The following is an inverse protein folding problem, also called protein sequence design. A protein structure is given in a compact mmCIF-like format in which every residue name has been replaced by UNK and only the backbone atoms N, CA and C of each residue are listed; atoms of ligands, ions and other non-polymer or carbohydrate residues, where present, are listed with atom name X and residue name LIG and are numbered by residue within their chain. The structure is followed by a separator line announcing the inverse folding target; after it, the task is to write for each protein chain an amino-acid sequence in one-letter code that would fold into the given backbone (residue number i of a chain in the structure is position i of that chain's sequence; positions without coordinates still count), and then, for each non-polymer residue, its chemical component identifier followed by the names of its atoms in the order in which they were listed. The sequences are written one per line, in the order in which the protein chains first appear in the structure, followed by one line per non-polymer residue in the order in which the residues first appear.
data_IF_086142044471
#
_entry.id   IF_086142044471
#
_cell.length_a   1.000
_cell.length_b   1.000
_cell.length_c   1.000
_cell.angle_alpha   90.00
_cell.angle_beta   90.00
_cell.angle_gamma   90.00
#
_symmetry.space_group_name_H-M   'P 1'
#
loop_
_entity.id
_entity.type
_entity.pdbx_description
1 polymer ?
#
# COMPACT_ATOMS: atom_id res chain seq x y z
N UNK A 1 -27.06 13.35 -32.87
CA UNK A 1 -26.09 12.40 -32.17
C UNK A 1 -25.01 12.47 -32.53
N UNK A 2 -23.56 12.71 -31.50
CA UNK A 2 -22.25 13.20 -32.28
C UNK A 2 -21.88 11.41 -31.67
N UNK A 3 -21.31 10.86 -32.51
CA UNK A 3 -20.39 10.30 -32.84
C UNK A 3 -19.33 10.06 -32.03
N UNK A 4 -19.03 9.69 -31.01
CA UNK A 4 -17.80 9.24 -30.12
C UNK A 4 -16.75 9.35 -30.96
N UNK A 5 -16.23 10.28 -31.50
CA UNK A 5 -14.57 10.06 -32.37
C UNK A 5 -13.64 10.74 -31.62
N UNK A 6 -12.17 10.37 -31.61
CA UNK A 6 -10.98 10.75 -31.02
C UNK A 6 -9.98 10.06 -31.80
N UNK A 7 -8.61 11.12 -31.23
CA UNK A 7 -7.46 10.71 -32.17
C UNK A 7 -7.06 9.26 -31.56
N UNK A 8 -7.30 8.64 -30.68
CA UNK A 8 -6.98 7.00 -29.62
C UNK A 8 -8.19 6.41 -30.03
N UNK A 9 -8.62 6.09 -30.91
CA UNK A 9 -9.77 5.28 -30.94
C UNK A 9 -9.48 3.87 -31.65
N UNK A 10 -8.79 3.92 -32.40
CA UNK A 10 -7.76 2.48 -33.01
C UNK A 10 -6.57 1.50 -31.80
N UNK A 11 -7.14 0.65 -31.85
CA UNK A 11 -6.12 -0.41 -31.33
C UNK A 11 -5.18 -1.22 -32.28
N UNK A 12 -4.33 -1.13 -32.09
CA UNK A 12 -2.84 -0.95 -32.96
C UNK A 12 -1.77 -2.35 -32.49
N UNK A 13 -1.22 -3.11 -32.40
CA UNK A 13 -0.02 -4.00 -32.22
C UNK A 13 1.35 -3.40 -31.85
N UNK A 14 1.79 -3.63 -31.25
CA UNK A 14 3.39 -2.85 -30.97
C UNK A 14 4.22 -4.00 -30.22
N UNK A 15 5.46 -4.01 -30.70
CA UNK A 15 6.81 -5.02 -30.18
C UNK A 15 7.02 -4.23 -28.68
N UNK A 16 7.16 -5.19 -27.76
CA UNK A 16 7.93 -4.56 -26.21
C UNK A 16 8.54 -4.03 -25.94
N UNK A 17 9.66 -4.44 -27.07
CA UNK A 17 10.93 -3.68 -27.27
C UNK A 17 11.16 -2.15 -28.07
N UNK A 18 9.99 -2.04 -29.02
CA UNK A 18 9.69 -0.91 -29.35
C UNK A 18 9.52 0.49 -28.89
N UNK A 19 8.94 -0.03 -27.72
CA UNK A 19 7.98 0.82 -27.05
C UNK A 19 9.06 1.38 -26.05
N UNK A 20 9.07 2.56 -25.68
CA UNK A 20 9.73 3.47 -24.65
C UNK A 20 9.12 3.61 -23.81
N UNK A 21 9.80 3.89 -22.21
CA UNK A 21 9.07 4.09 -21.50
C UNK A 21 9.28 6.26 -21.30
N UNK A 22 8.38 7.01 -21.13
CA UNK A 22 8.52 7.79 -20.39
C UNK A 22 9.13 8.69 -20.07
N UNK A 23 10.28 9.52 -19.80
CA UNK A 23 11.18 9.42 -19.08
C UNK A 23 10.09 10.46 -17.87
N UNK A 24 9.20 11.06 -18.25
CA UNK A 24 8.51 11.76 -17.25
C UNK A 24 7.32 10.95 -16.70
N UNK A 25 7.29 9.58 -16.50
CA UNK A 25 6.23 9.09 -15.53
C UNK A 25 6.28 9.30 -14.46
N UNK A 26 4.99 10.02 -13.82
CA UNK A 26 5.02 10.46 -12.23
C UNK A 26 4.69 9.68 -11.78
N UNK A 27 4.11 7.88 -11.98
CA UNK A 27 3.72 7.04 -11.30
C UNK A 27 4.93 5.84 -11.41
N UNK A 28 4.88 5.49 -10.47
CA UNK A 28 5.73 4.28 -9.93
C UNK A 28 4.81 3.01 -9.31
N UNK A 29 5.43 2.05 -9.84
CA UNK A 29 4.80 0.56 -9.15
C UNK A 29 5.85 -0.33 -8.78
N UNK A 30 5.33 -0.63 -7.25
CA UNK A 30 5.97 -1.93 -6.87
C UNK A 30 6.27 -3.09 -7.39
N UNK A 31 7.71 -3.77 -7.09
CA UNK A 31 7.32 -5.14 -7.91
C UNK A 31 6.24 -6.39 -7.55
N UNK A 32 5.32 -5.83 -6.52
CA UNK A 32 4.19 -7.09 -5.79
C UNK A 32 3.10 -6.19 -7.05
N UNK A 33 3.28 -5.15 -7.32
CA UNK A 33 1.67 -4.23 -7.97
C UNK A 33 1.95 -5.00 -9.94
N UNK A 34 3.63 -4.98 -9.99
CA UNK A 34 3.88 -5.31 -11.55
C UNK A 34 3.23 -6.80 -11.77
N UNK A 35 3.64 -7.35 -10.57
CA UNK A 35 3.21 -8.94 -10.57
C UNK A 35 1.79 -9.48 -10.71
N UNK A 36 0.93 -8.42 -9.61
CA UNK A 36 -0.48 -8.47 -9.64
C UNK A 36 -1.12 -7.97 -10.99
N UNK A 37 -0.72 -7.33 -11.67
CA UNK A 37 -0.58 -6.41 -13.09
C UNK A 37 -0.61 -7.87 -13.94
N UNK A 38 0.60 -8.37 -13.74
CA UNK A 38 0.81 -9.70 -14.66
C UNK A 38 -0.20 -11.10 -14.78
N UNK A 39 -0.39 -10.84 -13.31
CA UNK A 39 -1.55 -11.92 -12.72
C UNK A 39 -2.90 -11.54 -13.56
N UNK A 40 -3.13 -10.13 -13.78
CA UNK A 40 -4.55 -9.74 -14.00
C UNK A 40 -4.42 -10.10 -15.72
N UNK A 41 -3.52 -9.71 -16.51
CA UNK A 41 -3.17 -9.75 -17.78
C UNK A 41 -3.39 -11.51 -18.27
N UNK A 42 -2.43 -12.14 -17.48
CA UNK A 42 -2.19 -13.50 -18.05
C UNK A 42 -3.95 -14.24 -17.66
N UNK A 43 -4.55 -13.40 -16.66
CA UNK A 43 -6.13 -14.46 -16.48
C UNK A 43 -7.29 -14.01 -17.34
N UNK A 44 -7.14 -12.25 -17.92
CA UNK A 44 -8.15 -11.68 -18.29
C UNK A 44 -7.36 -10.98 -19.88
N UNK A 45 -6.46 -11.59 -20.38
CA UNK A 45 -5.23 -10.78 -21.34
C UNK A 45 -5.69 -9.24 -21.16
N UNK A 46 -5.11 -9.03 -22.06
CA UNK A 46 -5.22 -7.48 -22.32
C UNK A 46 -6.41 -6.83 -22.42
N UNK A 47 -7.05 -6.22 -21.14
CA UNK A 47 -8.64 -5.84 -21.58
C UNK A 47 -8.09 -3.79 -22.14
N UNK A 48 -7.26 -3.35 -21.31
CA UNK A 48 -7.28 -2.11 -22.00
C UNK A 48 -5.38 -1.85 -22.19
N UNK A 49 -5.77 -0.95 -23.79
CA UNK A 49 -4.09 -1.24 -24.33
C UNK A 49 -3.15 -0.09 -23.93
N UNK A 50 -1.92 0.04 -24.01
CA UNK A 50 -1.43 1.33 -23.62
C UNK A 50 -1.17 2.53 -24.58
N UNK A 51 -1.60 3.67 -23.74
CA UNK A 51 -1.73 4.74 -24.49
C UNK A 51 -0.58 5.40 -24.98
N UNK A 52 0.39 5.41 -26.19
CA UNK A 52 1.60 5.82 -26.88
C UNK A 52 1.53 7.08 -27.42
N UNK A 53 2.33 8.01 -27.61
CA UNK A 53 2.86 8.59 -29.07
C UNK A 53 3.14 8.57 -30.13
N UNK A 54 3.09 8.85 -31.13
CA UNK A 54 3.64 8.71 -32.98
C UNK A 54 4.40 8.06 -33.06
N UNK A 55 5.89 8.57 -32.21
CA UNK A 55 6.90 8.17 -31.79
C UNK A 55 7.54 6.70 -30.81
N UNK A 56 6.61 6.12 -30.48
CA UNK A 56 6.30 4.77 -29.54
C UNK A 56 6.39 5.26 -28.08
N UNK A 57 6.96 6.21 -27.69
CA UNK A 57 6.75 6.69 -26.30
C UNK A 57 5.21 6.39 -25.85
N UNK A 58 5.58 6.01 -24.22
CA UNK A 58 4.42 5.60 -23.72
C UNK A 58 3.90 6.95 -22.58
N UNK A 59 2.86 7.54 -22.96
CA UNK A 59 1.81 8.20 -22.57
C UNK A 59 1.16 7.49 -20.94
N UNK A 60 0.66 6.62 -21.42
CA UNK A 60 0.32 5.32 -20.28
C UNK A 60 -0.15 4.25 -20.53
N UNK A 61 0.19 3.37 -19.19
CA UNK A 61 0.28 1.92 -19.39
C UNK A 61 1.30 1.52 -18.62
N UNK A 62 2.61 2.27 -18.05
CA UNK A 62 4.00 1.87 -17.55
C UNK A 62 4.10 0.42 -17.20
N UNK A 63 3.06 0.36 -15.99
CA UNK A 63 3.15 -0.99 -15.37
C UNK A 63 2.49 -2.27 -16.15
N UNK A 64 1.67 -1.73 -17.08
CA UNK A 64 1.15 -2.79 -18.35
C UNK A 64 2.32 -3.68 -18.83
N UNK A 65 3.45 -2.41 -19.29
CA UNK A 65 4.29 -2.56 -20.21
C UNK A 65 5.33 -3.43 -19.48
N UNK A 66 5.80 -3.07 -18.43
CA UNK A 66 6.41 -3.62 -17.09
C UNK A 66 5.84 -5.22 -16.67
N UNK A 67 4.79 -5.14 -16.54
CA UNK A 67 3.76 -6.62 -16.13
C UNK A 67 4.25 -7.48 -17.32
N UNK A 68 4.45 -6.98 -18.95
CA UNK A 68 4.05 -7.48 -20.15
C UNK A 68 5.47 -7.90 -20.18
N UNK A 69 6.71 -7.43 -20.15
CA UNK A 69 8.32 -7.95 -20.03
C UNK A 69 8.17 -8.95 -18.96
N UNK A 70 7.73 -8.98 -17.91
CA UNK A 70 8.20 -9.91 -16.82
C UNK A 70 6.62 -10.77 -17.24
N UNK A 71 6.24 -10.95 -18.01
CA UNK A 71 5.05 -12.47 -18.76
C UNK A 71 5.88 -12.78 -19.65
N UNK A 72 6.68 -12.66 -20.51
CA UNK A 72 7.48 -12.88 -21.73
C UNK A 72 7.16 -12.39 -23.13
N UNK A 73 5.95 -11.74 -22.97
CA UNK A 73 5.08 -11.07 -24.42
C UNK A 73 5.90 -10.67 -24.95
N UNK A 74 6.27 -11.04 -26.82
CA UNK A 74 6.72 -10.37 -27.92
C UNK A 74 6.01 -8.82 -28.10
N UNK A 75 4.38 -9.27 -28.66
CA UNK A 75 3.65 -7.85 -28.65
C UNK A 75 2.50 -7.52 -27.65
N UNK A 76 2.05 -6.10 -27.79
CA UNK A 76 0.79 -5.62 -26.53
C UNK A 76 0.23 -4.91 -27.30
N UNK A 77 -0.92 -4.73 -27.44
CA UNK A 77 -2.08 -3.90 -27.65
C UNK A 77 -1.88 -2.27 -27.11
N UNK A 78 -1.97 -1.39 -28.28
CA UNK A 78 -1.48 -0.55 -28.30
C UNK A 78 -2.56 0.71 -28.91
N UNK A 79 -2.87 2.26 -28.58
CA UNK A 79 -3.78 3.04 -29.16
C UNK A 79 -2.43 4.27 -29.15
N UNK A 80 -2.37 4.37 -30.65
CA UNK A 80 -1.23 5.87 -30.74
C UNK A 80 -2.49 7.22 -30.83
N UNK A 81 -1.76 7.70 -30.03
CA UNK A 81 -2.34 9.04 -29.81
C UNK A 81 -2.24 10.36 -30.80
N UNK A 82 -2.93 10.35 -31.88
CA UNK A 82 -2.49 11.02 -33.22
C UNK A 82 -2.66 12.26 -33.30
N UNK A 83 -1.71 13.13 -33.67
CA UNK A 83 -2.15 14.49 -33.93
C UNK A 83 -2.52 15.12 -32.59
N UNK A 84 -1.97 14.79 -31.35
CA UNK A 84 -1.87 14.87 -30.17
C UNK A 84 -0.80 16.08 -29.68
N UNK A 85 -0.81 17.34 -29.15
CA UNK A 85 -0.03 18.53 -28.53
C UNK A 85 1.30 17.76 -27.45
N UNK A 86 1.80 18.02 -27.48
CA UNK A 86 3.06 17.90 -26.59
C UNK A 86 2.30 18.26 -24.98
N UNK A 87 1.64 19.15 -24.94
CA UNK A 87 0.61 19.82 -23.91
C UNK A 87 -0.48 18.88 -23.56
N UNK A 88 -1.05 18.30 -24.30
CA UNK A 88 -2.17 17.23 -24.22
C UNK A 88 -1.41 15.68 -23.94
N UNK A 89 -0.51 15.23 -24.47
CA UNK A 89 0.43 14.57 -23.79
C UNK A 89 0.63 14.44 -22.68
N UNK A 90 1.61 15.43 -21.79
CA UNK A 90 2.04 15.98 -20.75
C UNK A 90 0.44 15.89 -19.80
N UNK A 91 -0.54 16.43 -19.52
CA UNK A 91 -2.19 16.22 -19.22
C UNK A 91 -2.81 15.31 -19.02
N UNK A 92 -2.39 14.77 -19.93
CA UNK A 92 -2.88 13.35 -20.09
C UNK A 92 -2.32 12.49 -18.97
N UNK A 93 -1.24 12.41 -18.96
CA UNK A 93 -0.35 11.32 -18.47
C UNK A 93 -0.80 11.74 -16.85
N UNK A 94 -0.62 12.97 -16.32
CA UNK A 94 -1.24 13.34 -15.10
C UNK A 94 -2.50 12.79 -15.05
N UNK A 95 -3.27 13.21 -15.64
CA UNK A 95 -5.20 12.86 -15.60
C UNK A 95 -5.06 11.25 -15.05
N UNK A 96 -4.45 11.25 -16.56
CA UNK A 96 -4.77 9.26 -16.03
C UNK A 96 -4.45 8.41 -15.11
N UNK A 97 -3.68 8.97 -14.09
CA UNK A 97 -3.10 8.64 -12.77
C UNK A 97 -4.52 8.74 -12.41
N UNK A 98 -4.74 10.47 -11.78
CA UNK A 98 -5.64 11.29 -10.84
C UNK A 98 -7.07 10.72 -10.90
N UNK A 99 -7.33 10.20 -11.95
CA UNK A 99 -9.21 10.20 -12.05
C UNK A 99 -8.88 8.65 -11.32
N UNK A 100 -8.51 7.67 -11.53
CA UNK A 100 -8.71 6.84 -10.70
C UNK A 100 -8.33 6.91 -9.17
N UNK A 101 -7.65 7.61 -8.71
CA UNK A 101 -7.39 8.16 -7.45
C UNK A 101 -8.19 8.32 -6.65
N UNK A 102 -9.09 9.45 -6.93
CA UNK A 102 -10.57 10.21 -6.86
C UNK A 102 -11.64 9.55 -6.45
N UNK A 103 -11.40 8.46 -7.15
CA UNK A 103 -12.67 7.67 -7.01
C UNK A 103 -12.98 6.67 -5.37
N UNK A 104 -13.61 6.32 -5.51
CA UNK A 104 -14.55 5.71 -3.98
C UNK A 104 -14.41 4.28 -4.07
N UNK A 105 -14.28 3.24 -3.05
CA UNK A 105 -14.71 1.96 -2.83
C UNK A 105 -16.19 2.03 -2.64
N UNK A 106 -17.58 1.41 -2.74
CA UNK A 106 -18.08 0.85 -2.01
C UNK A 106 -17.52 -0.59 -1.22
N UNK A 107 -16.85 -0.34 0.01
CA UNK A 107 -16.40 -1.74 0.59
C UNK A 107 -16.90 -2.46 0.80
N UNK A 108 -18.73 -2.27 1.59
CA UNK A 108 -19.44 -3.53 1.95
C UNK A 108 -19.66 -4.48 0.63
N UNK A 109 -20.15 -3.46 -0.43
CA UNK A 109 -19.98 -4.48 -2.00
C UNK A 109 -18.74 -5.14 -2.46
N UNK A 110 -17.71 -4.55 -2.34
CA UNK A 110 -16.43 -5.10 -2.52
C UNK A 110 -15.82 -6.25 -1.91
N UNK A 111 -16.57 -6.30 -0.55
CA UNK A 111 -16.54 -7.52 0.81
C UNK A 111 -17.62 -8.48 0.16
N UNK A 112 -18.71 -8.32 -0.35
CA UNK A 112 -19.40 -9.27 -0.91
C UNK A 112 -19.22 -9.60 -1.98
N UNK A 113 -18.49 -9.17 -3.13
CA UNK A 113 -17.90 -9.61 -4.07
C UNK A 113 -16.65 -10.62 -4.25
N UNK A 114 -15.93 -10.31 -3.24
CA UNK A 114 -14.50 -10.77 -2.85
C UNK A 114 -14.67 -12.13 -2.60
N UNK A 115 -15.58 -12.48 -1.48
CA UNK A 115 -16.21 -13.43 -0.78
C UNK A 115 -16.89 -14.57 -1.63
N UNK A 116 -17.80 -13.70 -2.90
CA UNK A 116 -18.76 -14.76 -3.95
C UNK A 116 -17.29 -15.29 -4.52
N UNK A 117 -16.30 -14.50 -5.21
CA UNK A 117 -15.33 -14.71 -5.94
C UNK A 117 -14.56 -16.18 -5.61
N UNK A 118 -14.30 -15.71 -4.39
CA UNK A 118 -13.41 -16.89 -3.39
C UNK A 118 -14.13 -18.34 -3.35
N UNK A 119 -15.09 -18.51 -3.46
CA UNK A 119 -16.13 -19.83 -4.14
C UNK A 119 -15.62 -20.45 -5.40
N UNK A 120 -15.04 -19.82 -6.42
CA UNK A 120 -14.82 -19.60 -7.51
C UNK A 120 -13.06 -20.13 -7.66
N UNK A 121 -12.40 -20.81 -8.88
CA UNK A 121 -11.44 -21.00 -8.77
C UNK A 121 -10.58 -19.06 -9.65
N UNK A 122 -11.23 -18.64 -9.31
CA UNK A 122 -10.48 -16.93 -9.39
C UNK A 122 -9.33 -16.93 -8.41
N UNK A 123 -8.30 -16.04 -9.11
CA UNK A 123 -6.83 -15.76 -8.16
C UNK A 123 -7.04 -14.87 -7.69
N UNK A 124 -8.61 -14.27 -6.48
CA UNK A 124 -8.61 -12.85 -6.42
C UNK A 124 -7.61 -12.36 -5.61
N UNK A 125 -7.23 -13.10 -4.59
CA UNK A 125 -6.10 -13.31 -3.54
C UNK A 125 -4.94 -11.94 -4.28
N UNK A 126 -4.30 -12.64 -5.32
CA UNK A 126 -3.43 -12.31 -6.00
C UNK A 126 -3.53 -10.92 -7.29
N UNK A 127 -4.80 -10.88 -7.13
CA UNK A 127 -5.34 -9.77 -7.93
C UNK A 127 -5.42 -8.47 -7.27
N UNK A 128 -4.82 -8.39 -5.84
CA UNK A 128 -5.25 -7.11 -5.36
C UNK A 128 -5.94 -7.13 -4.24
N UNK A 129 -7.03 -8.24 -4.05
CA UNK A 129 -8.14 -8.57 -2.86
C UNK A 129 -7.75 -9.67 -1.60
N UNK A 130 -6.15 -9.50 -1.40
CA UNK A 130 -5.73 -10.43 0.00
C UNK A 130 -6.88 -9.58 0.56
N UNK A 131 -6.90 -10.78 2.30
CA UNK A 131 -6.88 -10.26 3.47
C UNK A 131 -6.19 -8.65 3.89
N UNK A 132 -5.01 -8.75 3.88
CA UNK A 132 -4.23 -7.66 4.08
C UNK A 132 -4.40 -6.80 2.98
N UNK A 133 -5.19 -6.67 2.18
CA UNK A 133 -5.98 -5.53 0.67
C UNK A 133 -6.85 -4.72 1.46
N UNK A 134 -8.02 -6.25 2.01
CA UNK A 134 -9.36 -5.20 2.18
C UNK A 134 -9.22 -4.81 3.56
N UNK A 135 -8.07 -5.33 4.48
CA UNK A 135 -7.79 -4.75 5.51
C UNK A 135 -7.24 -3.11 5.43
N UNK A 136 -6.56 -3.31 4.99
CA UNK A 136 -6.03 -1.81 4.23
C UNK A 136 -6.98 -0.50 3.88
N UNK A 137 -7.81 -1.07 3.32
CA UNK A 137 -8.94 -0.42 2.28
C UNK A 137 -10.07 -0.50 3.43
N UNK A 138 -10.24 -0.74 4.46
CA UNK A 138 -11.02 -0.25 5.69
C UNK A 138 -10.46 0.55 6.69
N UNK A 139 -9.10 0.18 7.02
CA UNK A 139 -8.53 0.65 7.95
C UNK A 139 -8.53 2.67 6.99
N UNK A 140 -8.19 2.09 5.70
CA UNK A 140 -8.23 3.78 5.48
C UNK A 140 -9.40 4.63 5.82
N UNK A 141 -10.59 3.32 5.09
CA UNK A 141 -11.96 4.44 4.97
C UNK A 141 -12.33 4.78 6.66
N UNK A 142 -11.75 3.99 7.59
CA UNK A 142 -11.75 4.74 8.94
C UNK A 142 -11.68 6.09 9.07
N UNK A 143 -10.31 5.76 8.57
CA UNK A 143 -9.62 7.36 9.13
C UNK A 143 -10.05 8.47 8.62
N UNK A 144 -10.61 7.71 7.04
CA UNK A 144 -11.80 9.38 6.54
C UNK A 144 -12.87 9.71 7.28
N UNK A 145 -13.45 8.56 7.59
CA UNK A 145 -14.69 8.92 8.85
C UNK A 145 -14.91 9.49 10.10
N UNK A 146 -13.12 9.19 11.10
CA UNK A 146 -12.83 9.80 11.67
C UNK A 146 -12.23 11.65 11.82
N UNK A 147 -12.40 11.60 10.63
CA UNK A 147 -11.76 13.23 9.87
C UNK A 147 -10.16 13.40 10.32
N UNK A 148 -9.26 12.41 10.16
CA UNK A 148 -7.87 12.12 10.38
C UNK A 148 -6.93 12.23 9.09
N UNK A 149 -7.96 12.63 7.89
CA UNK A 149 -7.45 12.95 6.66
C UNK A 149 -8.23 13.81 6.23
N UNK A 150 -7.24 14.68 5.90
CA UNK A 150 -7.99 16.23 4.68
C UNK A 150 -8.59 16.04 3.48
N UNK A 151 -9.79 15.81 3.36
CA UNK A 151 -10.61 15.18 2.30
C UNK A 151 -10.36 16.19 0.74
N UNK A 152 -9.67 17.55 1.14
CA UNK A 152 -9.31 18.64 -0.11
C UNK A 152 -7.97 17.63 -0.63
N UNK A 153 -7.28 16.68 0.09
CA UNK A 153 -6.10 16.09 -0.76
C UNK A 153 -6.68 14.99 -1.36
N UNK A 154 -7.94 14.59 -1.32
CA UNK A 154 -8.10 13.17 -2.22
C UNK A 154 -7.43 11.83 -1.44
N UNK A 155 -8.43 10.51 -2.27
CA UNK A 155 -7.91 9.43 -1.51
C UNK A 155 -6.93 8.88 -1.34
N UNK A 156 -6.56 8.07 -0.63
CA UNK A 156 -4.93 7.64 -0.08
C UNK A 156 -4.80 6.27 -0.98
N UNK A 157 -4.51 6.15 -1.60
CA UNK A 157 -4.09 4.67 -2.55
C UNK A 157 -3.54 3.60 -2.24
N UNK A 158 -2.53 4.03 -1.06
CA UNK A 158 -1.74 2.94 -0.44
C UNK A 158 -1.03 3.12 0.51
N UNK A 159 -0.26 2.43 1.25
CA UNK A 159 0.37 2.83 2.36
C UNK A 159 1.62 3.67 2.62
N UNK A 160 2.07 3.91 1.34
CA UNK A 160 3.32 4.62 1.04
C UNK A 160 2.54 5.71 1.19
N UNK A 161 1.52 6.38 0.48
CA UNK A 161 0.91 7.74 -0.10
C UNK A 161 0.13 8.20 1.42
N UNK A 162 -0.13 7.32 2.47
CA UNK A 162 -0.57 7.67 3.51
C UNK A 162 0.82 8.13 4.78
N UNK A 163 1.84 7.35 4.51
CA UNK A 163 3.15 7.43 5.26
C UNK A 163 3.71 8.99 4.55
N UNK A 164 3.97 9.11 3.21
CA UNK A 164 4.40 10.30 2.64
C UNK A 164 3.48 11.80 2.95
N UNK A 165 2.40 11.34 3.55
CA UNK A 165 1.25 12.82 3.37
C UNK A 165 1.20 12.96 5.03
N UNK A 166 1.86 12.45 5.84
CA UNK A 166 1.57 12.74 7.14
C UNK A 166 3.27 13.00 7.80
N UNK A 167 3.71 13.79 6.48
CA UNK A 167 5.04 13.92 6.71
C UNK A 167 5.90 12.59 7.23
N UNK A 168 5.66 11.54 7.13
CA UNK A 168 6.21 10.16 7.05
C UNK A 168 7.07 9.61 6.16
N UNK A 169 7.90 10.42 5.67
CA UNK A 169 9.47 9.86 5.78
C UNK A 169 9.59 9.41 6.46
N UNK A 170 9.37 7.74 7.53
CA UNK A 170 9.90 7.15 8.84
C UNK A 170 11.52 6.89 8.13
N UNK A 171 12.03 8.08 7.57
CA UNK A 171 13.29 7.73 8.43
C UNK A 171 13.81 6.49 8.73
N UNK A 172 14.58 5.82 8.97
CA UNK A 172 15.50 4.68 9.83
C UNK A 172 15.00 5.01 11.16
N UNK A 173 14.11 4.39 11.96
CA UNK A 173 13.85 3.99 13.24
C UNK A 173 15.00 4.62 14.01
N UNK A 174 14.76 5.65 14.92
CA UNK A 174 16.38 6.21 15.68
C UNK A 174 16.68 5.05 16.87
N UNK A 175 15.58 4.50 17.04
CA UNK A 175 15.69 2.85 17.14
C UNK A 175 16.11 1.57 17.03
N UNK A 176 17.59 1.21 16.60
CA UNK A 176 17.81 -0.02 16.23
C UNK A 176 17.08 -1.46 17.18
N UNK A 177 16.49 -2.17 16.15
CA UNK A 177 15.52 -2.80 17.24
C UNK A 177 15.78 -4.07 16.61
N UNK A 178 16.41 -5.32 17.29
CA UNK A 178 16.79 -6.72 16.69
C UNK A 178 15.50 -7.30 17.60
N UNK A 179 15.56 -8.94 16.59
CA UNK A 179 14.79 -9.88 17.27
C UNK A 179 14.70 -10.60 18.74
N UNK A 180 14.18 -10.40 19.12
CA UNK A 180 13.86 -11.03 20.81
C UNK A 180 14.36 -9.67 21.71
N UNK A 181 14.28 -8.29 21.29
CA UNK A 181 14.16 -7.19 21.97
C UNK A 181 12.85 -7.22 22.98
N UNK A 182 13.42 -6.77 24.22
CA UNK A 182 12.20 -6.48 24.74
C UNK A 182 12.63 -4.87 25.33
N UNK A 183 11.04 -3.86 25.30
CA UNK A 183 11.63 -2.44 25.86
C UNK A 183 10.29 -2.29 26.54
N UNK A 184 10.80 -1.75 27.69
CA UNK A 184 9.71 -1.01 28.20
C UNK A 184 9.13 0.61 28.40
N UNK A 185 7.99 0.72 28.13
CA UNK A 185 7.59 2.10 27.59
C UNK A 185 6.71 2.52 28.67
N UNK A 186 7.21 3.56 28.90
CA UNK A 186 7.17 4.36 30.61
C UNK A 186 7.13 3.36 31.66
N UNK A 187 5.93 3.20 32.35
CA UNK A 187 6.10 2.45 33.65
C UNK A 187 5.23 1.47 33.62
N UNK A 188 4.45 1.66 32.47
CA UNK A 188 3.80 0.30 32.29
C UNK A 188 3.31 -0.63 31.33
N UNK A 189 4.03 0.01 30.22
CA UNK A 189 3.76 -1.02 28.48
C UNK A 189 5.08 -1.29 28.33
N UNK A 190 4.61 -2.87 27.71
CA UNK A 190 5.87 -3.46 26.78
C UNK A 190 5.98 -4.00 25.97
N UNK A 191 6.68 -4.10 25.10
CA UNK A 191 7.34 -4.12 23.48
C UNK A 191 8.09 -4.59 23.50
N UNK A 192 7.66 -6.22 22.35
CA UNK A 192 8.93 -7.35 22.28
C UNK A 192 8.45 -7.97 20.94
N UNK A 193 10.11 -7.59 20.55
CA UNK A 193 10.42 -7.87 19.16
C UNK A 193 10.21 -9.07 18.99
N UNK A 194 9.29 -10.03 18.51
CA UNK A 194 8.96 -11.59 18.42
C UNK A 194 8.22 -12.14 17.83
N UNK A 195 8.00 -13.06 17.39
CA UNK A 195 6.90 -14.07 17.05
C UNK A 195 5.35 -14.55 17.83
N UNK A 196 4.36 -13.84 17.20
CA UNK A 196 3.06 -13.92 17.73
C UNK A 196 2.76 -14.82 18.35
N UNK A 197 2.51 -15.96 17.06
CA UNK A 197 2.25 -17.17 17.28
C UNK A 197 3.13 -18.82 17.50
N UNK A 198 4.55 -17.96 17.37
CA UNK A 198 5.40 -18.80 17.35
C UNK A 198 6.30 -18.82 18.39
N UNK A 199 6.46 -17.65 19.03
CA UNK A 199 7.35 -17.54 20.37
C UNK A 199 6.61 -17.04 21.61
N UNK A 200 5.47 -17.24 21.58
CA UNK A 200 4.37 -17.30 22.85
C UNK A 200 5.10 -17.15 24.36
N UNK A 201 6.00 -18.35 24.04
CA UNK A 201 6.74 -18.86 25.38
C UNK A 201 7.27 -17.36 25.94
N UNK A 202 7.58 -16.37 25.34
CA UNK A 202 8.56 -14.91 25.54
C UNK A 202 7.50 -14.04 26.35
N UNK A 203 6.59 -14.05 25.64
CA UNK A 203 5.88 -13.07 26.29
C UNK A 203 4.62 -13.15 27.02
N UNK A 204 4.15 -14.46 27.05
CA UNK A 204 3.24 -15.32 27.76
C UNK A 204 3.59 -14.90 29.62
N UNK A 205 4.61 -14.83 29.55
CA UNK A 205 4.68 -14.12 31.23
C UNK A 205 4.40 -13.41 31.33
N UNK A 206 4.20 -12.16 30.49
CA UNK A 206 4.04 -10.62 30.77
C UNK A 206 2.35 -10.46 30.50
N UNK A 207 1.69 -11.48 30.32
CA UNK A 207 0.46 -11.30 30.59
C UNK A 207 -0.29 -11.31 31.93
N UNK A 208 -0.55 -10.35 32.32
CA UNK A 208 -1.30 -10.41 33.56
C UNK A 208 -2.54 -10.10 33.39
N UNK A 209 -3.38 -10.76 34.50
CA UNK A 209 -5.16 -10.55 34.56
C UNK A 209 -5.67 -8.93 33.88
N UNK A 210 -4.42 -7.49 34.08
CA UNK A 210 -4.81 -6.38 33.92
C UNK A 210 -4.39 -6.04 32.57
N UNK A 211 -3.34 -6.90 32.25
CA UNK A 211 -2.67 -6.77 30.48
C UNK A 211 -3.79 -7.13 29.57
N UNK A 212 -3.48 -5.85 28.46
CA UNK A 212 -4.13 -5.48 27.33
C UNK A 212 -2.92 -6.25 26.28
N UNK A 213 -3.22 -7.57 25.86
CA UNK A 213 -2.66 -8.04 24.68
C UNK A 213 -2.85 -7.35 23.57
N UNK A 214 -1.83 -6.83 22.88
CA UNK A 214 -1.69 -6.32 21.47
C UNK A 214 -0.64 -6.86 20.43
N UNK A 215 -1.57 -7.95 19.51
CA UNK A 215 -0.32 -8.45 18.30
C UNK A 215 -0.37 -7.65 17.34
N UNK A 216 0.33 -7.41 16.54
CA UNK A 216 0.56 -6.83 15.45
C UNK A 216 0.43 -5.26 15.79
N UNK A 217 0.99 -4.55 16.44
CA UNK A 217 0.48 -3.33 16.85
C UNK A 217 1.04 -2.12 15.88
N UNK A 218 0.39 -1.16 15.67
CA UNK A 218 0.81 0.06 14.76
C UNK A 218 1.70 1.21 15.56
N UNK A 219 2.24 1.88 14.90
CA UNK A 219 2.99 3.33 15.75
C UNK A 219 2.39 3.96 17.23
N UNK A 220 1.13 3.55 16.88
CA UNK A 220 0.21 4.66 17.94
C UNK A 220 -0.53 3.93 19.01
N UNK A 221 -0.20 2.49 18.61
CA UNK A 221 -1.02 1.53 19.84
C UNK A 221 -0.95 2.06 21.06
N UNK A 222 -0.08 2.67 21.74
CA UNK A 222 0.22 3.52 22.95
C UNK A 222 -0.38 4.67 23.31
N UNK A 223 -1.68 5.35 22.47
CA UNK A 223 -1.93 6.44 22.88
C UNK A 223 -3.78 6.57 22.72
N UNK A 224 -3.96 5.50 22.69
CA UNK A 224 -5.59 5.09 22.74
C UNK A 224 -6.18 4.68 24.12
N UNK A 225 -7.43 5.56 24.35
CA UNK A 225 -8.01 5.82 26.02
C UNK A 225 -7.49 4.22 26.27
N UNK A 226 -7.55 3.12 26.03
CA UNK A 226 -7.28 1.72 26.39
C UNK A 226 -5.74 2.16 26.83
N UNK A 227 -4.95 2.52 26.37
CA UNK A 227 -3.47 2.88 26.97
C UNK A 227 -3.33 3.42 28.14
N UNK A 228 -4.61 4.73 28.33
CA UNK A 228 -4.25 5.36 29.62
C UNK A 228 -4.80 4.41 30.72
N UNK A 229 -5.40 3.68 30.69
CA UNK A 229 -6.39 2.70 31.42
C UNK A 229 -5.72 1.30 31.79
N UNK A 230 -5.10 0.67 31.07
CA UNK A 230 -4.97 -0.72 31.46
C UNK A 230 -2.84 -0.53 30.25
N UNK A 231 -2.25 -1.88 31.01
CA UNK A 231 -1.34 -2.02 31.31
C UNK A 231 -1.12 -2.72 29.47
N UNK A 232 -0.50 -2.53 28.43
CA UNK A 232 -0.29 -2.82 27.02
C UNK A 232 0.85 -4.16 26.87
N UNK A 233 0.65 -4.90 26.64
CA UNK A 233 1.69 -5.99 25.87
C UNK A 233 1.31 -6.45 24.73
N UNK A 234 2.56 -5.19 24.06
CA UNK A 234 2.59 -5.29 22.33
C UNK A 234 3.62 -6.05 22.09
N UNK A 235 3.07 -7.01 20.83
CA UNK A 235 4.12 -7.99 20.58
C UNK A 235 3.86 -7.83 18.77
N UNK A 236 5.05 -7.02 18.40
CA UNK A 236 5.56 -6.83 16.96
C UNK A 236 6.89 -7.61 16.59
N UNK A 237 6.32 -8.32 15.31
CA UNK A 237 7.30 -8.91 14.58
C UNK A 237 8.27 -8.21 14.13
N UNK A 238 7.63 -7.56 12.84
CA UNK A 238 8.49 -6.36 12.34
C UNK A 238 9.17 -5.14 13.28
N UNK A 239 10.56 -5.69 12.88
CA UNK A 239 11.68 -4.89 13.39
C UNK A 239 11.26 -2.95 13.04
N UNK A 240 10.68 -2.71 12.10
CA UNK A 240 10.84 -1.27 11.48
C UNK A 240 9.70 -0.65 12.39
N UNK A 241 8.33 -1.48 12.20
CA UNK A 241 7.44 -0.82 13.12
C UNK A 241 7.85 -0.73 14.45
N UNK A 242 8.32 -1.70 15.37
CA UNK A 242 8.63 -1.87 16.43
C UNK A 242 9.62 -0.48 16.34
N UNK A 243 10.66 -0.61 15.90
CA UNK A 243 11.00 0.81 16.13
C UNK A 243 10.71 2.42 15.86
N UNK A 244 9.85 2.27 15.51
CA UNK A 244 8.81 3.19 15.21
C UNK A 244 7.83 3.51 16.30
N UNK A 245 7.43 2.49 16.96
CA UNK A 245 6.09 2.50 18.00
C UNK A 245 7.65 3.05 19.48
N UNK A 246 8.65 2.65 19.29
CA UNK A 246 9.48 3.21 20.46
C UNK A 246 9.92 5.03 19.88
N UNK A 247 10.49 5.05 19.27
CA UNK A 247 10.81 6.64 18.84
C UNK A 247 9.32 7.53 19.04
N UNK A 248 8.18 7.14 18.45
CA UNK A 248 6.65 7.73 18.61
C UNK A 248 6.55 7.87 19.65
N UNK A 249 6.46 7.14 20.75
CA UNK A 249 6.18 6.73 22.28
C UNK A 249 7.28 8.21 22.85
N UNK A 250 8.98 7.88 22.62
CA UNK A 250 10.18 9.01 23.33
C UNK A 250 9.31 10.24 22.90
N UNK A 251 8.86 10.58 21.41
CA UNK A 251 8.82 11.58 21.14
C UNK A 251 7.53 12.50 21.71
N UNK A 252 6.77 11.87 22.21
CA UNK A 252 5.55 12.62 23.04
C UNK A 252 6.11 12.47 24.49
N UNK A 253 6.45 11.47 25.07
CA UNK A 253 6.90 11.53 26.57
C UNK A 253 7.88 11.71 26.87
N UNK A 254 9.04 11.97 25.87
CA UNK A 254 10.32 13.29 26.28
C UNK A 254 11.49 12.33 25.85
N UNK A 255 13.07 12.02 25.80
CA UNK A 255 13.71 10.96 26.42
C UNK A 255 14.13 10.54 27.35
N UNK A 256 14.11 9.07 27.36
CA UNK A 256 14.28 7.83 28.12
C UNK A 256 12.61 7.55 28.76
N UNK A 257 12.17 7.68 28.41
CA UNK A 257 10.32 7.18 28.50
C UNK A 257 10.62 6.17 27.86
N UNK A 258 11.66 5.78 26.94
CA UNK A 258 12.05 4.17 26.57
C UNK A 258 13.33 3.59 26.96
N UNK A 259 12.81 1.93 27.83
CA UNK A 259 13.85 1.55 28.19
C UNK A 259 14.10 0.22 28.05
N UNK A 260 15.30 -0.12 27.35
CA UNK A 260 15.53 -1.59 26.69
C UNK A 260 15.66 -2.45 28.21
N UNK A 261 14.89 -3.57 28.25
CA UNK A 261 15.06 -4.19 29.31
C UNK A 261 16.01 -5.56 28.67
N UNK A 262 17.03 -5.45 29.91
CA UNK A 262 18.20 -6.60 29.66
C UNK A 262 18.03 -7.80 30.66
N UNK A 263 17.88 -8.58 30.28
CA UNK A 263 17.98 -9.74 30.86
C UNK A 263 19.41 -10.27 31.60
N UNK A 264 19.33 -9.95 32.63
CA UNK A 264 20.59 -10.57 33.56
C UNK A 264 20.41 -11.91 34.24
#
# INVERSE_FOLDING_TARGET
MTTASGPAWKIETRRVNELVPSPRNARQHSQEQIEQIATSIAQFGFTVPLLITEDDIIIAGHGRLDAAKLAGYLEVPVIVARGWTEAMIRAYALVDNRLPELATWDLELVKLEVEALRLTDMPINALGFSDKDLGSMLAARQFLDEGLVDPEKGPLDNRGDLLARLEITIADPRHAIEHGDHYRLGRRHHLLCCGVMVEWERWKPLLTGTTIFCPYPGPFVAFGEKAEKYDLLMVQPDQYTAGHILDRYEDIHGQGSVVRVTND
#
